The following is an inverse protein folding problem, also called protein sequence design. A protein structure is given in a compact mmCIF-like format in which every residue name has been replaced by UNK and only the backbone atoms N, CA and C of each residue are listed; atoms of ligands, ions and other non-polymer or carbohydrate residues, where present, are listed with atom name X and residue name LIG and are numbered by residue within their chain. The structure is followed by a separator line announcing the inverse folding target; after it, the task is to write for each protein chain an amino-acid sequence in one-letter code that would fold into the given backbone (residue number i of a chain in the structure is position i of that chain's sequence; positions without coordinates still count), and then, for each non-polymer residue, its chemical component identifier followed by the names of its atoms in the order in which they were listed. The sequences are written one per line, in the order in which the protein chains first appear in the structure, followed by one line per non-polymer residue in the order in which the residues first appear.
data_IF_993527095984
#
_entry.id   IF_993527095984
#
_cell.length_a   1.000
_cell.length_b   1.000
_cell.length_c   1.000
_cell.angle_alpha   90.00
_cell.angle_beta   90.00
_cell.angle_gamma   90.00
#
_symmetry.space_group_name_H-M   'P 1'
#
loop_
_entity.id
_entity.type
_entity.pdbx_description
1 polymer ?
#
# COMPACT_ATOMS: atom_id res chain seq x y z
N UNK A 1 2.58 36.99 17.31
CA UNK A 1 2.74 36.48 15.95
C UNK A 1 3.54 34.50 16.01
N UNK A 2 2.72 33.92 15.74
CA UNK A 2 2.91 32.40 16.27
C UNK A 2 3.45 32.19 14.48
N UNK A 3 4.88 31.82 14.49
CA UNK A 3 4.97 31.28 12.96
C UNK A 3 4.82 30.03 13.22
N UNK A 4 3.67 28.93 12.70
CA UNK A 4 2.97 28.13 11.68
C UNK A 4 4.06 27.48 10.92
N UNK A 5 5.28 26.95 11.09
CA UNK A 5 5.87 26.07 10.54
C UNK A 5 5.38 25.13 10.12
N UNK A 6 5.01 25.42 8.99
CA UNK A 6 4.49 24.10 8.27
C UNK A 6 5.28 22.92 8.53
N UNK A 7 5.39 22.07 8.96
CA UNK A 7 6.09 20.75 9.16
C UNK A 7 5.57 19.66 8.20
N UNK A 8 5.76 19.86 6.86
CA UNK A 8 5.55 18.62 5.93
C UNK A 8 6.15 17.93 6.58
N UNK A 9 5.11 16.54 6.96
CA UNK A 9 5.59 15.47 7.39
C UNK A 9 5.70 14.57 5.33
N UNK A 10 6.94 13.78 5.59
CA UNK A 10 6.97 13.26 4.29
C UNK A 10 6.03 11.72 4.76
N UNK A 11 5.35 10.87 4.21
CA UNK A 11 5.00 10.12 4.10
C UNK A 11 5.38 9.39 3.06
N UNK A 12 5.94 7.86 3.60
CA UNK A 12 6.96 6.74 2.70
C UNK A 12 5.87 5.40 2.48
N UNK A 13 5.72 5.23 1.49
CA UNK A 13 4.74 3.75 1.40
C UNK A 13 5.91 3.12 0.59
N UNK A 14 5.73 1.43 1.47
CA UNK A 14 6.87 0.79 1.22
C UNK A 14 5.64 -0.38 0.11
N UNK A 15 6.12 -0.68 -0.77
CA UNK A 15 5.54 -1.44 -1.95
C UNK A 15 6.11 -2.57 -2.28
N UNK A 16 5.80 -3.56 -2.30
CA UNK A 16 6.25 -5.17 -2.38
C UNK A 16 5.91 -5.53 -3.82
N UNK A 17 7.38 -6.02 -4.77
CA UNK A 17 8.00 -5.85 -6.04
C UNK A 17 8.45 -7.75 -5.99
N UNK A 18 8.16 -8.05 -7.39
CA UNK A 18 8.14 -9.16 -7.75
C UNK A 18 8.86 -8.97 -9.37
N UNK A 19 10.28 -8.82 -8.99
CA UNK A 19 11.53 -8.70 -9.50
C UNK A 19 10.76 -6.82 -10.20
N UNK A 20 10.97 -7.08 -11.29
CA UNK A 20 10.19 -5.28 -12.08
C UNK A 20 9.34 -4.79 -12.02
N UNK A 21 7.92 -6.25 -11.57
CA UNK A 21 6.37 -5.26 -11.31
C UNK A 21 5.96 -5.42 -9.84
N UNK A 22 5.04 -4.81 -9.14
CA UNK A 22 4.50 -4.62 -8.11
C UNK A 22 3.69 -5.81 -7.87
N UNK A 23 4.20 -6.73 -6.61
CA UNK A 23 3.56 -7.97 -6.29
C UNK A 23 2.37 -7.71 -5.95
N UNK A 24 1.34 -8.63 -6.76
CA UNK A 24 -0.39 -8.52 -6.24
C UNK A 24 -0.95 -9.87 -5.91
N UNK A 25 -1.90 -9.38 -4.54
CA UNK A 25 -2.36 -10.35 -4.54
C UNK A 25 -3.74 -10.55 -4.97
N UNK A 26 -3.65 -11.69 -5.06
CA UNK A 26 -5.51 -11.92 -6.08
C UNK A 26 -6.56 -12.37 -4.57
N UNK A 27 -7.20 -11.66 -4.14
CA UNK A 27 -8.30 -11.69 -3.01
C UNK A 27 -9.81 -11.88 -3.54
N UNK A 28 -10.77 -12.63 -3.38
CA UNK A 28 -11.71 -13.06 -4.54
C UNK A 28 -12.09 -12.83 -5.76
N UNK A 29 -10.59 -12.79 -6.95
CA UNK A 29 -10.37 -12.77 -7.88
C UNK A 29 -10.08 -11.07 -8.50
N UNK A 30 -10.09 -10.34 -7.33
CA UNK A 30 -9.69 -9.06 -7.41
C UNK A 30 -8.36 -8.97 -7.23
N UNK A 31 -7.61 -8.34 -7.89
CA UNK A 31 -6.07 -7.77 -7.75
C UNK A 31 -6.07 -6.95 -7.19
N UNK A 32 -4.91 -6.65 -5.90
CA UNK A 32 -4.59 -5.61 -4.72
C UNK A 32 -3.41 -5.79 -4.36
N UNK A 33 -3.04 -4.62 -4.86
CA UNK A 33 -1.27 -3.69 -4.35
C UNK A 33 -1.73 -3.37 -3.02
N UNK A 34 -1.20 -4.31 -1.64
CA UNK A 34 -0.82 -3.86 -0.57
C UNK A 34 0.15 -2.76 -0.19
N UNK A 35 0.43 -1.64 0.40
CA UNK A 35 1.21 -0.99 1.07
C UNK A 35 1.15 -0.60 2.08
N UNK A 36 2.56 -0.27 2.66
CA UNK A 36 2.27 -0.14 4.63
C UNK A 36 3.11 1.32 4.44
N UNK A 37 2.94 2.10 5.02
CA UNK A 37 3.54 2.80 5.52
C UNK A 37 4.97 2.67 6.94
N UNK A 38 4.70 1.17 7.36
CA UNK A 38 5.77 0.54 8.10
C UNK A 38 6.61 -0.40 6.70
N UNK A 39 7.79 -0.06 7.10
CA UNK A 39 8.59 -0.94 6.30
C UNK A 39 9.09 -2.61 6.65
N UNK A 40 8.85 -2.61 8.07
CA UNK A 40 9.75 -3.68 8.85
C UNK A 40 8.27 -4.85 8.05
N UNK A 41 7.10 -4.13 8.81
CA UNK A 41 5.45 -5.05 8.67
C UNK A 41 5.94 -5.58 7.32
N UNK A 42 6.22 -4.76 5.78
CA UNK A 42 6.05 -5.33 4.53
C UNK A 42 6.99 -6.39 4.50
N UNK A 43 8.23 -5.91 4.83
CA UNK A 43 9.63 -6.58 4.66
C UNK A 43 9.53 -8.16 5.32
N UNK A 44 9.01 -8.46 6.57
CA UNK A 44 8.34 -9.96 7.35
C UNK A 44 7.25 -10.02 6.55
N UNK A 45 6.23 -9.90 5.52
CA UNK A 45 5.31 -10.03 4.82
C UNK A 45 5.58 -10.34 3.58
N UNK A 46 6.72 -10.54 2.61
CA UNK A 46 6.71 -10.66 1.67
C UNK A 46 6.46 -11.77 0.97
N UNK A 47 6.70 -13.12 1.95
CA UNK A 47 6.15 -14.38 1.19
C UNK A 47 4.68 -14.40 1.45
N UNK A 48 3.43 -13.76 1.79
CA UNK A 48 2.69 -13.54 1.70
C UNK A 48 2.20 -13.16 0.44
N UNK A 49 2.93 -12.12 -0.29
CA UNK A 49 2.90 -11.42 -1.40
C UNK A 49 3.22 -11.80 -2.59
N UNK A 50 3.77 -13.31 -2.64
CA UNK A 50 4.63 -13.59 -3.48
C UNK A 50 5.99 -12.69 -3.96
N UNK A 51 6.58 -11.96 -3.09
CA UNK A 51 6.98 -10.60 -3.62
C UNK A 51 8.78 -10.97 -2.82
N UNK A 52 9.74 -10.40 -3.42
CA UNK A 52 11.16 -10.74 -3.31
C UNK A 52 11.86 -9.67 -2.77
N UNK A 53 11.77 -8.17 -3.16
CA UNK A 53 11.96 -6.85 -2.87
C UNK A 53 10.82 -5.94 -2.52
N UNK A 54 10.95 -4.82 -2.57
CA UNK A 54 10.34 -3.47 -1.46
C UNK A 54 10.63 -2.42 -1.82
N UNK A 55 10.20 -1.61 -2.44
CA UNK A 55 10.67 -0.53 -3.11
C UNK A 55 9.66 0.94 -2.49
N UNK A 56 10.38 2.06 -2.00
CA UNK A 56 9.68 2.99 -0.59
C UNK A 56 9.46 4.19 -2.12
N UNK A 57 7.83 5.05 -1.82
CA UNK A 57 7.54 6.09 -2.56
C UNK A 57 7.45 7.18 -1.74
N UNK A 58 8.26 8.21 -1.95
CA UNK A 58 8.19 9.45 -0.96
C UNK A 58 6.67 10.18 -1.38
N UNK A 59 6.01 10.96 -0.51
CA UNK A 59 5.45 12.02 -1.12
C UNK A 59 4.82 13.22 0.30
N UNK A 60 4.69 14.76 -0.07
CA UNK A 60 4.57 15.57 0.67
C UNK A 60 3.49 15.00 1.42
N UNK A 61 3.72 15.19 2.68
CA UNK A 61 2.08 15.09 3.60
C UNK A 61 1.13 16.54 3.35
N UNK A 62 2.02 17.51 2.69
CA UNK A 62 0.98 19.05 2.77
C UNK A 62 0.58 18.77 1.53
N UNK A 63 0.82 17.77 0.58
CA UNK A 63 -0.43 17.71 -0.90
C UNK A 63 -0.63 16.35 -0.61
N UNK A 64 -1.38 15.81 0.04
CA UNK A 64 -2.18 14.69 0.13
C UNK A 64 -2.88 14.31 -1.28
N UNK A 65 -2.83 15.04 -2.46
CA UNK A 65 -2.55 14.79 -3.65
C UNK A 65 -1.86 13.82 -4.49
N UNK A 66 -0.30 14.47 -4.05
CA UNK A 66 0.76 13.74 -4.57
C UNK A 66 0.99 12.25 -4.68
N UNK A 67 0.91 11.83 -2.54
CA UNK A 67 0.14 10.39 -2.37
C UNK A 67 -0.45 9.53 -3.19
N UNK A 68 -1.40 10.22 -3.21
CA UNK A 68 -2.12 9.56 -3.71
C UNK A 68 -2.40 9.29 -5.27
N UNK A 69 -2.30 10.36 -6.16
CA UNK A 69 -1.66 10.38 -7.20
C UNK A 69 -0.75 9.27 -7.72
N UNK A 70 0.12 8.88 -7.30
CA UNK A 70 1.07 7.90 -7.02
C UNK A 70 0.36 6.93 -6.97
N UNK A 71 -0.10 6.32 -5.85
CA UNK A 71 -0.86 5.38 -5.89
C UNK A 71 -2.29 4.91 -6.51
N UNK A 72 -3.05 5.75 -7.05
CA UNK A 72 -3.82 5.90 -8.24
C UNK A 72 -3.09 5.46 -9.42
N UNK A 73 -1.63 6.26 -9.99
CA UNK A 73 -0.91 5.49 -11.07
C UNK A 73 -0.95 3.91 -11.06
N UNK A 74 -0.33 3.96 -9.97
CA UNK A 74 0.18 2.39 -9.38
C UNK A 74 -0.83 1.44 -9.41
N UNK A 75 -2.47 1.52 -9.40
CA UNK A 75 -3.30 0.89 -9.85
C UNK A 75 -3.88 0.69 -10.71
N UNK A 76 -3.84 1.70 -11.33
CA UNK A 76 -4.07 1.93 -12.99
C UNK A 76 -3.18 1.21 -13.62
N UNK A 77 -1.77 1.12 -13.68
CA UNK A 77 -0.53 0.34 -13.85
C UNK A 77 -0.62 -1.40 -13.73
N UNK A 78 -1.71 -1.55 -12.66
CA UNK A 78 -1.52 -3.24 -12.37
C UNK A 78 -2.75 -3.42 -12.54
N UNK A 79 -3.79 -2.65 -12.73
CA UNK A 79 -5.09 -2.97 -13.38
C UNK A 79 -5.96 -3.40 -12.53
N UNK A 80 -5.93 -2.91 -10.79
CA UNK A 80 -6.15 -3.76 -9.77
C UNK A 80 -6.95 -2.51 -8.99
N UNK A 81 -7.06 -3.30 -7.64
CA UNK A 81 -7.19 -1.83 -6.38
C UNK A 81 -5.68 -1.72 -5.55
N UNK A 82 -5.68 -0.89 -4.68
CA UNK A 82 -4.85 -0.52 -4.07
C UNK A 82 -5.29 -0.38 -2.77
N UNK A 83 -5.11 -0.88 -1.69
CA UNK A 83 -4.84 -1.08 0.18
C UNK A 83 -3.62 -0.39 0.24
N UNK A 84 -3.91 0.64 1.09
CA UNK A 84 -2.84 0.88 2.40
C UNK A 84 -3.07 0.54 3.28
N UNK A 85 -2.31 -0.51 3.84
CA UNK A 85 -2.57 -1.01 5.61
C UNK A 85 -2.06 0.19 6.33
N UNK A 86 -3.04 0.07 7.23
CA UNK A 86 -2.81 1.42 8.54
C UNK A 86 -1.63 -0.02 9.36
N UNK A 87 -1.09 1.33 9.90
CA UNK A 87 0.39 0.79 10.87
C UNK A 87 0.03 -0.37 12.32
N UNK A 88 -1.19 0.03 12.57
CA UNK A 88 -1.73 -1.13 13.77
C UNK A 88 -2.29 -2.47 13.32
N UNK A 89 -2.45 -2.83 12.41
CA UNK A 89 -2.73 -3.89 11.70
C UNK A 89 -1.65 -4.61 10.78
N UNK A 90 -1.33 -5.88 11.66
CA UNK A 90 -1.15 -7.02 10.86
C UNK A 90 -1.50 -7.34 9.23
N UNK A 91 -0.76 -6.99 8.42
CA UNK A 91 -1.37 -7.55 7.04
C UNK A 91 -1.37 -8.87 6.80
N UNK A 92 -1.29 -9.38 7.48
CA UNK A 92 -1.91 -11.02 7.41
C UNK A 92 -3.24 -11.04 7.74
N UNK A 93 -3.62 -10.03 8.85
CA UNK A 93 -4.92 -9.88 9.13
C UNK A 93 -5.82 -8.96 8.21
N UNK A 94 -5.54 -8.12 7.58
CA UNK A 94 -5.93 -7.28 6.83
C UNK A 94 -6.03 -8.03 5.28
N UNK A 95 -5.59 -9.03 5.09
CA UNK A 95 -5.85 -9.99 3.73
C UNK A 95 -6.88 -11.23 4.06
N UNK A 96 -6.59 -11.58 5.12
CA UNK A 96 -8.00 -12.30 6.09
C UNK A 96 -9.10 -11.76 6.28
N UNK A 97 -9.33 -10.35 6.68
CA UNK A 97 -10.28 -9.32 6.70
C UNK A 97 -10.95 -9.47 5.15
N UNK A 98 -10.30 -8.57 4.26
CA UNK A 98 -10.35 -8.58 2.96
C UNK A 98 -10.68 -10.16 2.36
N UNK A 99 -10.65 -11.27 2.66
CA UNK A 99 -10.84 -12.58 2.04
C UNK A 99 -12.24 -12.71 2.56
N UNK A 100 -12.59 -12.51 3.69
CA UNK A 100 -13.91 -12.59 4.67
C UNK A 100 -14.85 -11.44 4.26
N UNK A 101 -14.83 -10.24 4.31
CA UNK A 101 -15.63 -9.18 4.33
C UNK A 101 -15.56 -8.79 2.46
N UNK A 102 -15.48 -9.72 1.66
CA UNK A 102 -15.62 -9.41 -0.13
C UNK A 102 -16.33 -10.28 -0.13
N UNK A 103 -17.66 -10.19 0.36
CA UNK A 103 -18.75 -11.06 -0.82
C UNK A 103 -19.09 -9.75 -1.81
N UNK A 104 -18.49 -9.60 -2.72
CA UNK A 104 -18.32 -8.37 -3.75
C UNK A 104 -20.43 -8.60 -4.64
N UNK A 105 -21.04 -7.74 -4.41
CA UNK A 105 -21.92 -7.84 -5.23
C UNK A 105 -22.45 -8.52 -5.60
N UNK A 106 -23.74 -9.02 -5.44
CA UNK A 106 -24.23 -9.51 -7.49
C UNK A 106 -24.53 -8.79 -7.80
#
# INVERSE_FOLDING_TARGET
MWGIEGSFVMIRYFIPYTGSCPALVNINGHRLLVVSCDAAEIEDSLDLFGADSIRSVEGESGARGECRRLLEELAEEVEGGVVIAPDDVELAQILTDLEAELPWIQ
#
